data_IF_798076475434
#
_entry.id   IF_798076475434
#
_cell.length_a   1.000
_cell.length_b   1.000
_cell.length_c   1.000
_cell.angle_alpha   90.00
_cell.angle_beta   90.00
_cell.angle_gamma   90.00
#
_symmetry.space_group_name_H-M   'P 1'
#
loop_
_entity.id
_entity.type
_entity.pdbx_description
1 polymer ?
#
# COMPACT_ATOMS: atom_id res chain seq x y z
N UNK A 1 -14.22 -18.85 -22.79
CA UNK A 1 -14.41 -17.90 -21.82
C UNK A 1 -14.06 -17.78 -20.75
N UNK A 2 -14.25 -17.08 -20.14
CA UNK A 2 -13.68 -16.72 -18.51
C UNK A 2 -14.85 -16.44 -16.96
N UNK A 3 -14.82 -16.79 -15.80
CA UNK A 3 -15.90 -16.49 -15.03
C UNK A 3 -15.52 -15.51 -14.20
N UNK A 4 -16.01 -14.93 -13.89
CA UNK A 4 -16.10 -13.49 -13.34
C UNK A 4 -16.88 -13.31 -12.11
N UNK A 5 -16.22 -12.91 -10.69
CA UNK A 5 -17.32 -12.81 -9.51
C UNK A 5 -17.15 -11.03 -9.97
N UNK A 6 -18.73 -10.60 -9.66
CA UNK A 6 -19.20 -9.12 -9.43
C UNK A 6 -19.00 -8.23 -8.07
N UNK A 7 -18.39 -7.25 -7.94
CA UNK A 7 -19.40 -6.38 -6.86
C UNK A 7 -20.74 -6.33 -7.26
N UNK A 8 -21.09 -5.30 -6.39
CA UNK A 8 -22.84 -4.39 -6.18
C UNK A 8 -22.84 -3.17 -7.34
N UNK A 9 -21.99 -2.99 -7.67
CA UNK A 9 -22.09 -1.94 -8.73
C UNK A 9 -21.40 -2.94 -9.97
N UNK A 10 -21.15 -4.24 -10.30
CA UNK A 10 -21.01 -4.44 -11.68
C UNK A 10 -19.47 -4.41 -11.92
N UNK A 11 -18.56 -4.42 -11.38
CA UNK A 11 -17.35 -4.65 -11.57
C UNK A 11 -16.67 -5.90 -11.16
N UNK A 12 -15.46 -6.37 -11.97
CA UNK A 12 -15.33 -7.33 -11.67
C UNK A 12 -13.89 -7.13 -10.63
N UNK A 13 -14.44 -8.24 -9.22
CA UNK A 13 -13.46 -8.36 -7.86
C UNK A 13 -12.76 -9.50 -8.10
N UNK A 14 -13.37 -10.24 -8.84
CA UNK A 14 -12.38 -12.15 -9.63
C UNK A 14 -12.82 -12.72 -10.72
N UNK A 15 -11.44 -13.41 -11.08
CA UNK A 15 -11.23 -14.26 -12.22
C UNK A 15 -11.00 -15.33 -11.76
N UNK A 16 -11.59 -16.42 -12.63
CA UNK A 16 -11.64 -18.02 -12.69
C UNK A 16 -11.60 -18.67 -13.93
N UNK A 17 -10.75 -19.23 -14.66
CA UNK A 17 -10.70 -20.49 -15.79
C UNK A 17 -11.56 -21.81 -15.25
N UNK A 18 -12.30 -21.79 -14.29
CA UNK A 18 -13.23 -22.66 -13.97
C UNK A 18 -14.65 -22.42 -13.76
N UNK A 19 -15.48 -22.72 -13.97
CA UNK A 19 -17.19 -22.15 -13.45
C UNK A 19 -16.94 -22.59 -11.42
N UNK A 20 -17.59 -21.86 -11.61
CA UNK A 20 -17.61 -21.47 -9.63
C UNK A 20 -18.31 -21.21 -9.43
N UNK A 21 -19.55 -21.40 -7.89
CA UNK A 21 -20.55 -20.98 -7.57
C UNK A 21 -20.88 -19.11 -7.38
N UNK A 22 -21.85 -18.09 -7.74
CA UNK A 22 -21.43 -16.88 -7.77
C UNK A 22 -20.75 -16.31 -8.73
N UNK A 23 -20.16 -17.14 -10.07
CA UNK A 23 -18.92 -16.47 -10.72
C UNK A 23 -20.01 -16.86 -11.99
N UNK A 24 -20.08 -15.78 -12.99
CA UNK A 24 -20.34 -14.97 -14.14
C UNK A 24 -19.49 -15.56 -15.24
N UNK A 25 -20.28 -16.58 -16.17
CA UNK A 25 -19.00 -16.71 -17.30
C UNK A 25 -19.76 -15.58 -18.59
N UNK A 26 -18.20 -15.09 -18.99
CA UNK A 26 -18.11 -13.83 -19.51
C UNK A 26 -17.04 -14.60 -20.76
N UNK A 27 -17.41 -13.33 -22.25
CA UNK A 27 -16.04 -12.81 -22.86
C UNK A 27 -15.35 -12.21 -22.50
N UNK A 28 -14.17 -12.69 -22.53
CA UNK A 28 -12.89 -11.00 -22.20
C UNK A 28 -11.92 -11.56 -23.20
N UNK A 29 -11.25 -10.27 -23.98
CA UNK A 29 -9.69 -10.36 -24.63
C UNK A 29 -8.76 -10.45 -23.58
N UNK A 30 -7.63 -11.11 -23.58
CA UNK A 30 -6.23 -11.95 -22.79
C UNK A 30 -5.78 -10.76 -22.80
N UNK A 31 -5.79 -9.28 -22.97
CA UNK A 31 -5.45 -8.11 -22.47
C UNK A 31 -6.08 -7.57 -20.70
N UNK A 32 -7.10 -8.04 -20.96
CA UNK A 32 -8.54 -7.50 -20.00
C UNK A 32 -8.60 -8.51 -18.65
N UNK A 33 -8.34 -9.60 -18.91
CA UNK A 33 -7.67 -10.85 -17.95
C UNK A 33 -6.86 -10.91 -16.69
N UNK A 34 -7.53 -10.77 -15.61
CA UNK A 34 -6.79 -10.20 -14.20
C UNK A 34 -6.50 -8.48 -14.02
N UNK A 35 -7.25 -7.70 -14.95
CA UNK A 35 -7.27 -5.93 -14.60
C UNK A 35 -8.90 -6.58 -13.30
N UNK A 36 -8.75 -5.65 -12.25
CA UNK A 36 -9.74 -5.67 -11.09
C UNK A 36 -10.02 -4.27 -11.11
N UNK A 37 -11.55 -4.73 -10.06
CA UNK A 37 -12.05 -3.09 -9.79
C UNK A 37 -12.18 -2.11 -11.04
N UNK A 38 -11.68 -2.10 -12.22
CA UNK A 38 -12.36 -0.83 -12.71
C UNK A 38 -12.90 -2.06 -14.76
N UNK A 39 -12.96 -3.30 -14.73
CA UNK A 39 -13.80 -3.95 -15.58
C UNK A 39 -14.78 -3.78 -15.34
N UNK A 40 -15.38 -4.09 -16.03
CA UNK A 40 -16.94 -4.29 -15.87
C UNK A 40 -17.70 -5.42 -17.02
N UNK A 41 -18.86 -5.49 -16.66
CA UNK A 41 -19.58 -6.70 -18.00
C UNK A 41 -20.44 -5.51 -18.82
N UNK A 42 -20.34 -5.38 -20.08
CA UNK A 42 -21.45 -4.75 -21.05
C UNK A 42 -21.72 -5.90 -21.88
N UNK A 43 -23.17 -6.28 -21.67
CA UNK A 43 -23.24 -7.44 -23.07
C UNK A 43 -22.71 -8.53 -23.02
N UNK A 44 -22.89 -9.09 -21.29
CA UNK A 44 -21.82 -10.30 -21.42
C UNK A 44 -19.72 -10.18 -21.95
N UNK A 45 -19.54 -9.49 -21.83
CA UNK A 45 -18.34 -8.77 -22.48
C UNK A 45 -17.19 -8.09 -21.22
N UNK A 46 -16.25 -8.78 -20.91
CA UNK A 46 -15.39 -7.41 -20.27
C UNK A 46 -14.84 -6.10 -21.21
N UNK A 47 -15.40 -5.38 -20.11
CA UNK A 47 -14.81 -3.89 -21.02
C UNK A 47 -14.05 -2.84 -19.67
N UNK A 48 -12.93 -2.13 -20.17
CA UNK A 48 -12.18 -1.69 -19.25
C UNK A 48 -12.61 0.12 -19.10
N UNK A 49 -13.71 0.49 -17.64
CA UNK A 49 -13.70 1.69 -17.43
C UNK A 49 -12.71 2.47 -17.14
N UNK A 50 -12.37 3.43 -18.42
CA UNK A 50 -10.85 4.05 -17.94
C UNK A 50 -10.85 4.87 -17.25
N UNK A 51 -12.02 5.69 -16.90
CA UNK A 51 -12.67 6.71 -15.94
C UNK A 51 -12.03 6.15 -14.77
N UNK A 52 -12.60 5.05 -14.22
CA UNK A 52 -12.30 4.29 -13.12
C UNK A 52 -11.18 3.95 -12.27
N UNK A 53 -10.36 3.64 -13.77
CA UNK A 53 -8.87 2.84 -13.67
C UNK A 53 -8.41 4.38 -13.51
N UNK A 54 -8.54 5.10 -13.83
CA UNK A 54 -7.57 6.44 -13.62
C UNK A 54 -7.51 6.99 -12.04
N UNK A 55 -9.30 6.87 -11.95
CA UNK A 55 -9.52 6.74 -10.08
C UNK A 55 -8.74 6.18 -9.57
N UNK A 56 -8.96 4.92 -9.48
CA UNK A 56 -7.89 3.91 -8.74
C UNK A 56 -6.68 3.86 -8.70
N UNK A 57 -5.92 4.21 -9.89
CA UNK A 57 -4.28 4.22 -10.09
C UNK A 57 -4.06 5.67 -9.23
N UNK A 58 -4.96 6.51 -9.56
CA UNK A 58 -4.62 7.75 -8.53
C UNK A 58 -4.67 7.80 -7.32
N UNK A 59 -5.44 6.95 -6.45
CA UNK A 59 -5.97 7.02 -5.40
C UNK A 59 -4.76 5.61 -4.83
N UNK A 60 -4.39 5.07 -5.36
CA UNK A 60 -2.91 4.01 -4.92
C UNK A 60 -1.70 5.30 -4.89
N UNK A 61 -2.08 5.59 -5.91
CA UNK A 61 -0.23 6.82 -6.28
C UNK A 61 -0.88 7.78 -4.79
N UNK A 62 -1.92 8.32 -4.19
CA UNK A 62 -1.94 9.15 -2.96
C UNK A 62 -1.87 8.30 -1.78
N UNK A 63 -2.14 7.34 -1.80
CA UNK A 63 -2.15 6.89 -0.44
C UNK A 63 -1.07 6.19 -0.35
N UNK A 64 0.07 5.60 -1.73
CA UNK A 64 1.34 5.29 -1.65
C UNK A 64 2.65 6.81 -1.27
N UNK A 65 2.00 7.61 -1.36
CA UNK A 65 2.69 8.92 -1.05
C UNK A 65 2.49 9.29 0.43
N UNK A 66 1.29 9.15 0.86
CA UNK A 66 0.60 9.31 2.26
C UNK A 66 1.74 8.56 3.33
N UNK A 67 2.06 7.57 2.79
CA UNK A 67 2.52 6.18 3.89
C UNK A 67 4.28 6.55 3.71
N UNK A 68 4.55 6.98 2.66
CA UNK A 68 6.30 7.41 2.21
C UNK A 68 6.21 8.85 3.26
N UNK A 69 5.39 9.46 3.45
CA UNK A 69 5.59 10.59 3.98
C UNK A 69 5.79 10.46 5.61
N UNK A 70 4.54 9.51 5.88
CA UNK A 70 4.44 9.20 7.44
C UNK A 70 6.05 8.28 8.00
N UNK A 71 6.15 7.64 7.12
CA UNK A 71 7.71 6.87 7.42
C UNK A 71 8.82 7.59 7.34
N UNK A 72 8.85 8.81 6.41
CA UNK A 72 10.12 9.69 6.29
C UNK A 72 9.81 10.62 7.75
N UNK A 73 8.51 10.92 8.17
CA UNK A 73 8.41 11.46 9.58
C UNK A 73 8.71 10.76 10.78
N UNK A 74 8.73 9.62 10.78
CA UNK A 74 8.93 9.04 11.99
C UNK A 74 10.44 8.39 11.66
N UNK A 75 11.41 8.32 10.83
CA UNK A 75 12.59 8.31 10.36
C UNK A 75 13.28 9.34 10.95
N UNK A 76 12.66 10.40 10.73
CA UNK A 76 12.80 11.73 11.42
C UNK A 76 13.52 12.55 12.75
N UNK A 77 12.13 11.47 13.38
CA UNK A 77 12.14 11.34 14.31
C UNK A 77 12.57 10.80 15.36
N UNK A 78 12.98 8.97 14.63
CA UNK A 78 14.26 8.32 15.25
C UNK A 78 15.23 8.99 15.48
N UNK A 79 15.49 9.88 14.58
CA UNK A 79 16.89 10.24 14.42
C UNK A 79 17.59 11.15 15.46
N UNK A 80 16.12 11.89 15.75
CA UNK A 80 16.19 12.77 16.52
C UNK A 80 16.36 12.32 18.04
N UNK A 81 15.74 11.77 18.23
CA UNK A 81 15.45 10.55 19.44
C UNK A 81 17.11 9.54 19.72
N UNK A 82 17.99 9.16 18.33
CA UNK A 82 19.06 8.83 19.04
C UNK A 82 19.92 9.76 19.11
N UNK A 83 19.78 11.09 18.53
CA UNK A 83 20.82 12.20 18.79
C UNK A 83 20.57 12.89 20.35
N UNK A 84 19.69 12.98 20.30
CA UNK A 84 19.31 12.98 21.99
C UNK A 84 19.44 12.15 23.10
N UNK A 85 19.55 11.05 22.93
CA UNK A 85 20.26 9.65 24.06
C UNK A 85 21.71 9.88 23.47
N UNK A 86 22.71 9.95 22.28
CA UNK A 86 23.28 9.98 22.44
C UNK A 86 24.33 11.31 23.32
N UNK A 87 23.78 11.96 23.27
CA UNK A 87 24.10 13.20 24.14
C UNK A 87 24.49 13.31 25.45
N UNK A 88 23.02 12.70 25.54
CA UNK A 88 22.42 12.28 27.25
C UNK A 88 24.12 11.64 27.72
N UNK A 89 24.52 10.41 26.48
CA UNK A 89 25.24 9.32 26.97
C UNK A 89 26.23 10.05 27.23
N UNK A 90 26.68 10.95 26.29
CA UNK A 90 28.26 11.73 26.52
C UNK A 90 28.16 12.75 27.60
N UNK A 91 26.91 13.50 28.29
CA UNK A 91 26.67 14.03 29.43
C UNK A 91 27.33 13.55 30.66
N UNK A 92 26.86 12.06 30.43
CA UNK A 92 26.91 11.41 31.55
C UNK A 92 28.14 10.48 31.73
N UNK A 93 29.06 10.23 31.13
CA UNK A 93 30.61 9.82 30.57
C UNK A 93 31.06 11.17 30.64
N UNK A 94 31.19 12.20 30.90
CA UNK A 94 31.57 13.55 31.34
C UNK A 94 31.41 13.26 32.96
N UNK A 95 30.29 13.77 33.56
CA UNK A 95 30.37 13.33 34.90
C UNK A 95 30.63 11.80 35.29
N UNK A 96 30.75 11.21 35.31
CA UNK A 96 31.36 9.82 35.67
C UNK A 96 32.97 10.13 35.78
N UNK A 97 33.42 10.49 34.83
CA UNK A 97 35.49 10.94 34.94
C UNK A 97 35.22 12.38 35.47
N UNK A 98 34.85 13.11 35.79
CA UNK A 98 35.16 14.45 36.77
C UNK A 98 34.71 13.67 37.89
N UNK A 99 34.07 12.69 38.48
CA UNK A 99 33.80 12.06 39.40
C UNK A 99 34.75 11.72 39.89
N UNK A 100 35.31 10.38 39.04
CA UNK A 100 36.36 9.36 39.35
C UNK A 100 37.73 10.46 39.89
N UNK A 101 37.71 11.83 39.24
CA UNK A 101 39.36 12.21 39.10
C UNK A 101 39.02 12.70 40.63
N UNK A 102 38.22 13.23 41.12
CA UNK A 102 38.13 13.88 42.61
C UNK A 102 38.19 12.61 43.87
N UNK A 103 38.15 11.32 43.32
CA UNK A 103 38.49 10.28 44.37
C UNK A 103 40.09 9.74 44.51
N UNK A 104 41.00 10.54 43.64
CA UNK A 104 42.40 9.83 43.66
C UNK A 104 43.34 11.35 44.20
#
# INVERSE_FOLDING_TARGET
>A
MYYVLLDAEGYIVAWSLSEQQGFQEIEAKAEDVNKLDFVRIVDGKAQVDEERRQQVIKAFEESSLTDVEKLTQENELLKAQGIELRDSILDLAIIIDSLGGELE
#
